data_IF_565613045611
#
_entry.id   IF_565613045611
#
_cell.length_a   1.000
_cell.length_b   1.000
_cell.length_c   1.000
_cell.angle_alpha   90.00
_cell.angle_beta   90.00
_cell.angle_gamma   90.00
#
_symmetry.space_group_name_H-M   'P 1'
#
loop_
_entity.id
_entity.type
_entity.pdbx_description
1 polymer ?
#
# COMPACT_ATOMS: atom_id res chain seq x y z
N UNK A 1 -37.60 -9.26 5.89
CA UNK A 1 -37.57 -8.07 5.33
C UNK A 1 -36.93 -7.03 6.25
N UNK A 2 -35.46 -7.02 5.81
CA UNK A 2 -34.77 -5.99 6.89
C UNK A 2 -34.80 -4.69 6.59
N UNK A 3 -35.32 -3.43 7.15
CA UNK A 3 -35.53 -2.20 6.63
C UNK A 3 -33.71 -1.87 6.19
N UNK A 4 -33.99 -0.94 4.95
CA UNK A 4 -33.16 0.04 4.75
C UNK A 4 -33.52 1.12 5.27
N UNK A 5 -32.83 1.82 6.04
CA UNK A 5 -33.22 3.04 6.88
C UNK A 5 -32.84 4.21 6.00
N UNK A 6 -33.97 5.14 5.78
CA UNK A 6 -34.35 6.24 4.62
C UNK A 6 -33.45 7.03 5.67
N UNK A 7 -32.25 7.69 5.09
CA UNK A 7 -31.60 8.89 5.75
C UNK A 7 -32.16 10.04 5.82
N UNK A 8 -32.27 10.57 7.17
CA UNK A 8 -33.02 11.69 6.78
C UNK A 8 -32.61 12.77 6.06
N UNK A 9 -33.36 14.19 5.57
CA UNK A 9 -32.66 14.90 4.98
C UNK A 9 -31.22 16.07 5.49
N UNK A 10 -31.22 15.65 6.78
CA UNK A 10 -29.93 16.44 7.46
C UNK A 10 -28.68 15.47 7.29
N UNK A 11 -28.78 14.28 7.40
CA UNK A 11 -27.82 13.40 6.96
C UNK A 11 -27.08 13.10 5.73
N UNK A 12 -27.98 13.34 4.84
CA UNK A 12 -28.06 13.71 3.36
C UNK A 12 -27.03 15.43 3.47
N UNK A 13 -27.77 16.12 3.62
CA UNK A 13 -26.81 17.74 3.84
C UNK A 13 -25.37 17.55 4.03
N UNK A 14 -24.99 16.49 5.42
CA UNK A 14 -24.22 16.34 5.90
C UNK A 14 -22.83 15.39 5.06
N UNK A 15 -23.67 14.20 4.50
CA UNK A 15 -22.88 13.64 3.41
C UNK A 15 -22.50 14.73 2.33
N UNK A 16 -23.15 15.17 1.63
CA UNK A 16 -22.67 16.35 0.73
C UNK A 16 -21.90 16.99 1.20
N UNK A 17 -22.03 18.18 2.79
CA UNK A 17 -20.68 18.97 2.79
C UNK A 17 -19.76 17.78 2.71
N UNK A 18 -19.32 16.70 3.28
CA UNK A 18 -18.07 16.04 3.64
C UNK A 18 -17.42 15.90 2.09
N UNK A 19 -18.81 15.42 1.07
CA UNK A 19 -17.62 15.12 -0.04
C UNK A 19 -17.51 16.49 -0.67
N UNK A 20 -17.88 17.55 -0.54
CA UNK A 20 -17.34 18.91 -1.07
C UNK A 20 -16.01 19.10 0.01
N UNK A 21 -15.83 18.73 1.24
CA UNK A 21 -14.78 18.72 1.93
C UNK A 21 -13.85 18.10 1.63
N UNK A 22 -14.06 16.52 1.32
CA UNK A 22 -13.01 15.87 0.62
C UNK A 22 -12.55 16.36 -1.04
N UNK A 23 -13.12 16.90 -1.76
CA UNK A 23 -13.00 17.08 -3.29
C UNK A 23 -11.80 18.31 -2.94
N UNK A 24 -11.72 18.94 -2.19
CA UNK A 24 -10.55 20.10 -1.38
C UNK A 24 -9.31 19.68 -1.09
N UNK A 25 -10.18 18.57 -0.13
CA UNK A 25 -8.33 17.88 0.99
C UNK A 25 -9.17 16.23 0.78
N UNK A 26 -8.73 15.84 -0.10
CA UNK A 26 -8.80 14.17 -0.22
C UNK A 26 -8.19 13.50 0.83
N UNK A 27 -7.49 14.19 1.21
CA UNK A 27 -6.48 13.24 2.62
C UNK A 27 -6.79 13.85 3.69
N UNK A 28 -7.74 14.65 4.01
CA UNK A 28 -7.82 15.68 5.00
C UNK A 28 -7.70 15.07 6.45
N UNK A 29 -8.89 13.68 6.62
CA UNK A 29 -8.79 13.16 7.70
C UNK A 29 -7.17 11.84 8.20
N UNK A 30 -6.87 11.49 6.87
CA UNK A 30 -5.13 10.92 7.13
C UNK A 30 -4.35 12.20 7.36
N UNK A 31 -4.66 13.16 7.36
CA UNK A 31 -4.00 14.18 7.42
C UNK A 31 -3.72 14.38 8.90
N UNK A 32 -4.83 14.45 9.56
CA UNK A 32 -5.16 14.58 10.92
C UNK A 32 -4.92 13.90 11.74
N UNK A 33 -5.30 12.16 11.77
CA UNK A 33 -5.30 11.09 12.06
C UNK A 33 -3.37 10.96 12.26
N UNK A 34 -2.39 11.30 11.29
CA UNK A 34 -1.39 11.20 10.92
C UNK A 34 -1.13 12.60 12.64
N UNK A 35 -1.06 13.55 12.22
CA UNK A 35 -0.91 14.86 13.12
C UNK A 35 -1.55 14.05 14.81
N UNK A 36 -2.35 13.63 15.03
CA UNK A 36 -2.99 13.15 16.47
C UNK A 36 -2.36 12.30 16.57
N UNK A 37 -1.55 11.50 16.06
CA UNK A 37 -1.01 10.24 15.88
C UNK A 37 -1.71 9.08 16.45
N UNK A 38 -2.88 9.06 15.94
CA UNK A 38 -4.51 8.16 15.83
C UNK A 38 -4.15 7.13 14.71
N UNK A 39 -3.22 6.03 15.51
CA UNK A 39 -2.99 4.75 14.70
C UNK A 39 -3.97 4.23 14.45
N UNK A 40 -5.32 4.15 14.90
CA UNK A 40 -6.28 3.67 15.02
C UNK A 40 -7.34 3.90 13.92
N UNK A 41 -7.21 5.20 13.75
CA UNK A 41 -7.79 5.82 12.60
C UNK A 41 -7.27 5.82 11.28
N UNK A 42 -5.93 5.84 11.55
CA UNK A 42 -5.20 5.23 10.37
C UNK A 42 -5.62 3.63 9.57
N UNK A 43 -5.58 2.70 10.40
CA UNK A 43 -5.78 1.21 10.63
C UNK A 43 -7.24 1.26 9.77
N UNK A 44 -8.27 1.79 10.44
CA UNK A 44 -9.55 1.60 9.73
C UNK A 44 -9.51 2.31 8.19
N UNK A 45 -9.19 2.95 8.00
CA UNK A 45 -9.25 3.82 6.47
C UNK A 45 -8.26 2.74 5.50
N UNK A 46 -7.41 2.07 6.22
CA UNK A 46 -5.99 1.05 5.27
C UNK A 46 -6.73 -0.01 5.51
N UNK A 47 -7.56 0.19 5.96
CA UNK A 47 -8.63 -1.58 5.77
C UNK A 47 -9.88 -1.71 4.33
N UNK A 48 -10.07 -0.32 4.43
CA UNK A 48 -10.41 0.84 3.07
C UNK A 48 -10.36 0.14 1.90
N UNK A 49 -8.40 -0.29 1.78
CA UNK A 49 -8.04 -0.08 0.13
C UNK A 49 -7.75 -1.97 0.43
N UNK A 50 -7.05 -2.43 1.93
CA UNK A 50 -6.35 -3.38 2.06
C UNK A 50 -8.08 -5.00 2.44
N UNK A 51 -9.08 -4.35 2.28
CA UNK A 51 -10.02 -5.32 2.45
C UNK A 51 -10.16 -5.98 3.70
N UNK A 52 -8.94 -5.76 4.90
CA UNK A 52 -8.89 -6.44 5.90
C UNK A 52 -8.04 -5.96 7.16
N UNK A 53 -8.01 -6.48 8.21
CA UNK A 53 -7.30 -5.85 9.54
C UNK A 53 -6.39 -7.07 9.68
N UNK A 54 -5.14 -6.93 9.74
CA UNK A 54 -3.98 -7.67 9.94
C UNK A 54 -3.01 -7.20 10.67
N UNK A 55 -1.77 -7.46 11.27
CA UNK A 55 -0.46 -6.76 12.02
C UNK A 55 0.00 -6.46 11.07
N UNK A 56 0.31 -6.97 9.49
CA UNK A 56 1.05 -6.84 8.17
C UNK A 56 0.55 -5.10 7.92
N UNK A 57 -0.40 -5.04 7.94
CA UNK A 57 -0.79 -3.52 7.13
C UNK A 57 -0.97 -2.39 8.82
N UNK A 58 -0.92 -3.14 10.03
CA UNK A 58 -0.96 -2.35 10.98
C UNK A 58 0.48 -1.94 11.20
N UNK A 59 1.80 -2.67 11.05
CA UNK A 59 3.44 -2.63 11.27
C UNK A 59 3.42 -1.51 9.97
N UNK A 60 2.86 -1.49 9.04
CA UNK A 60 2.76 -0.22 7.77
C UNK A 60 2.06 1.10 8.26
N UNK A 61 1.28 1.07 9.07
CA UNK A 61 0.76 2.20 9.49
C UNK A 61 1.56 2.96 10.89
N UNK A 62 2.16 2.27 11.62
CA UNK A 62 2.78 2.41 12.56
C UNK A 62 4.03 3.15 12.21
N UNK A 63 4.69 2.38 11.04
CA UNK A 63 5.89 3.11 10.24
C UNK A 63 5.61 4.00 9.74
N UNK A 64 4.70 4.48 8.59
CA UNK A 64 4.13 5.30 8.52
C UNK A 64 3.59 6.94 9.01
N UNK A 65 3.39 6.73 10.14
CA UNK A 65 2.62 7.57 10.75
C UNK A 65 3.74 8.35 12.07
N UNK A 66 5.00 7.32 12.53
CA UNK A 66 6.03 7.48 13.04
C UNK A 66 7.28 8.04 11.87
N UNK A 67 7.20 7.84 10.52
CA UNK A 67 8.30 8.33 9.99
C UNK A 67 7.95 9.30 9.02
N UNK A 68 6.43 9.87 8.82
CA UNK A 68 6.76 11.11 8.86
C UNK A 68 6.50 12.34 9.89
N UNK A 69 6.09 11.76 10.75
CA UNK A 69 6.44 12.70 11.89
C UNK A 69 7.99 13.15 12.40
N UNK A 70 8.54 12.09 11.97
CA UNK A 70 10.48 12.24 12.03
C UNK A 70 11.05 12.71 11.16
N UNK A 71 10.09 12.67 9.90
CA UNK A 71 11.06 13.90 8.49
C UNK A 71 10.20 14.98 8.60
N UNK A 72 9.07 15.33 9.48
CA UNK A 72 8.39 17.03 9.85
C UNK A 72 7.24 17.00 9.70
N UNK A 73 6.49 18.19 10.00
CA UNK A 73 4.78 18.25 9.82
C UNK A 73 5.29 18.46 8.18
N UNK A 74 5.55 19.50 7.82
CA UNK A 74 5.31 19.64 5.80
C UNK A 74 6.04 18.37 5.48
N UNK A 75 6.63 17.29 5.74
CA UNK A 75 6.56 16.02 4.98
C UNK A 75 4.92 15.67 5.09
N UNK A 76 4.09 15.49 5.99
CA UNK A 76 2.45 14.97 6.08
C UNK A 76 1.73 15.00 4.86
N UNK A 77 1.81 16.60 4.33
CA UNK A 77 0.86 16.96 3.21
C UNK A 77 1.33 16.85 1.80
N UNK A 78 1.73 15.27 1.00
CA UNK A 78 1.92 14.88 0.03
C UNK A 78 0.50 15.48 -0.63
N UNK A 79 0.69 16.07 -1.53
CA UNK A 79 -0.10 17.17 -2.55
C UNK A 79 -0.24 15.47 -3.74
N UNK A 80 0.51 14.64 -3.79
CA UNK A 80 0.35 13.02 -4.40
C UNK A 80 1.42 13.77 -5.85
N UNK A 81 2.30 14.77 -5.88
CA UNK A 81 3.13 14.79 -7.40
C UNK A 81 4.66 14.63 -7.16
N UNK A 82 5.16 13.81 -6.25
CA UNK A 82 6.49 12.76 -6.33
C UNK A 82 7.40 13.35 -5.07
N UNK A 83 7.03 14.73 -4.31
CA UNK A 83 7.88 15.27 -3.87
C UNK A 83 7.99 14.56 -2.17
N UNK A 84 7.27 14.16 -1.76
CA UNK A 84 7.02 13.03 -1.05
C UNK A 84 7.69 11.73 -1.95
N UNK A 85 8.32 10.92 -1.36
CA UNK A 85 8.70 9.58 -1.91
C UNK A 85 8.33 8.19 -0.63
N UNK A 86 7.97 7.48 -0.83
CA UNK A 86 8.43 6.38 0.11
C UNK A 86 8.69 4.84 -1.10
N UNK A 87 9.73 4.47 -0.25
CA UNK A 87 10.32 3.44 -0.97
C UNK A 87 9.96 2.33 0.17
N UNK A 88 9.66 1.37 -0.55
CA UNK A 88 8.94 0.03 0.24
C UNK A 88 9.73 -1.19 -0.09
N UNK A 89 10.53 -2.35 0.83
CA UNK A 89 10.85 -3.10 0.27
C UNK A 89 10.42 -4.20 0.22
N UNK A 90 9.17 -4.72 0.55
CA UNK A 90 8.54 -5.73 -0.09
C UNK A 90 7.02 -5.48 -0.46
N UNK A 91 6.22 -6.63 -1.49
CA UNK A 91 4.95 -6.77 -1.81
C UNK A 91 3.61 -6.95 -0.60
N UNK A 92 4.07 -7.05 0.19
CA UNK A 92 3.35 -7.47 1.47
C UNK A 92 2.43 -6.43 2.15
N UNK A 93 1.20 -6.84 3.06
CA UNK A 93 0.74 -5.81 3.52
C UNK A 93 1.01 -4.54 4.34
N UNK A 94 2.25 -4.97 4.25
CA UNK A 94 3.07 -3.61 5.42
C UNK A 94 3.06 -2.39 3.87
N UNK A 95 2.78 -3.00 2.91
CA UNK A 95 3.05 -1.92 1.76
C UNK A 95 1.80 -1.04 1.55
N UNK A 96 0.64 -1.65 1.86
CA UNK A 96 -0.48 -1.01 1.81
C UNK A 96 -0.87 -0.40 3.18
N UNK A 97 -0.33 -0.35 4.28
CA UNK A 97 0.06 0.51 5.47
C UNK A 97 0.38 1.77 5.02
N UNK A 98 1.66 1.60 4.34
CA UNK A 98 2.81 2.67 3.78
C UNK A 98 1.65 3.44 2.77
N UNK A 99 1.73 2.98 2.15
CA UNK A 99 0.38 3.71 0.45
C UNK A 99 -0.69 4.64 1.03
N UNK A 100 -1.44 3.99 1.99
CA UNK A 100 -2.87 4.61 2.69
C UNK A 100 -2.36 5.55 3.43
N UNK A 101 -1.38 5.37 4.43
CA UNK A 101 -1.03 6.68 4.99
C UNK A 101 -0.48 7.74 4.51
N UNK A 102 0.65 7.51 3.87
CA UNK A 102 1.52 8.10 3.44
C UNK A 102 1.04 8.96 1.70
N UNK A 103 0.36 8.72 1.29
CA UNK A 103 -0.14 8.94 -0.11
C UNK A 103 0.89 8.75 -1.01
N UNK A 104 1.45 7.98 -0.77
CA UNK A 104 2.85 7.53 -2.01
C UNK A 104 2.31 6.07 -2.19
N UNK A 105 1.91 6.52 -3.72
CA UNK A 105 1.04 5.09 -4.07
C UNK A 105 1.78 5.01 -5.77
N UNK A 106 1.86 3.69 -6.35
CA UNK A 106 2.12 3.25 -7.41
C UNK A 106 1.93 4.58 -8.55
N UNK A 107 0.41 4.65 -8.34
CA UNK A 107 0.08 5.15 -9.55
C UNK A 107 0.13 6.95 -9.50
N UNK A 108 0.57 7.41 -8.64
CA UNK A 108 1.11 8.80 -8.82
C UNK A 108 2.96 9.03 -8.28
N UNK A 109 3.35 7.74 -8.87
CA UNK A 109 4.92 7.35 -8.71
C UNK A 109 5.59 7.82 -7.56
N UNK A 110 4.78 8.56 -6.66
CA UNK A 110 5.60 8.35 -5.34
C UNK A 110 6.03 7.02 -4.37
N UNK A 111 5.71 6.49 -4.91
CA UNK A 111 5.97 4.91 -4.14
C UNK A 111 6.89 4.01 -5.28
N UNK A 112 7.93 3.66 -4.27
CA UNK A 112 9.36 2.78 -5.12
C UNK A 112 8.98 1.63 -4.71
N UNK A 113 8.40 0.62 -5.25
CA UNK A 113 8.70 -0.87 -4.35
C UNK A 113 10.53 -1.42 -5.19
N UNK A 114 11.24 -1.73 -4.10
CA UNK A 114 12.19 -2.61 -4.01
C UNK A 114 12.24 -4.03 -3.82
N UNK A 115 11.91 -4.86 -4.29
CA UNK A 115 11.64 -6.30 -4.24
C UNK A 115 12.93 -7.06 -3.49
N UNK A 116 12.98 -6.61 -2.25
CA UNK A 116 14.21 -7.24 -1.22
C UNK A 116 13.18 -8.60 -0.05
N UNK A 117 12.19 -8.13 0.48
CA UNK A 117 11.68 -8.97 0.81
C UNK A 117 11.52 -8.60 2.54
N UNK A 118 12.12 -7.21 2.50
CA UNK A 118 12.34 -6.62 4.43
C UNK A 118 11.01 -5.83 4.25
N UNK A 119 10.56 -5.97 5.35
CA UNK A 119 9.69 -5.03 6.17
C UNK A 119 10.22 -3.74 6.87
N UNK A 120 10.34 -3.07 5.68
CA UNK A 120 10.72 -2.16 5.60
C UNK A 120 10.60 -0.82 4.57
N UNK A 121 10.46 0.56 5.35
CA UNK A 121 9.94 1.70 4.39
C UNK A 121 10.94 2.98 4.57
N UNK A 122 11.47 3.21 3.61
CA UNK A 122 12.02 5.00 3.56
C UNK A 122 11.18 6.27 3.04
N UNK A 123 10.97 6.92 3.61
CA UNK A 123 10.14 8.14 3.56
C UNK A 123 11.22 9.46 3.00
N UNK A 124 11.95 10.17 2.09
CA UNK A 124 12.11 11.29 1.68
C UNK A 124 11.50 11.88 1.42
N UNK A 125 11.98 13.25 1.15
CA UNK A 125 11.46 14.68 0.60
C UNK A 125 12.75 14.63 -0.14
N UNK A 126 12.04 15.07 -1.65
CA UNK A 126 13.11 15.35 -2.80
C UNK A 126 13.58 16.53 -2.26
N UNK A 127 14.74 16.75 -3.22
CA UNK A 127 15.90 18.05 -2.44
C UNK A 127 16.20 18.36 -1.10
N UNK A 128 15.80 17.49 -0.32
CA UNK A 128 16.68 17.73 1.17
C UNK A 128 17.56 16.30 1.43
N UNK A 129 18.56 16.56 2.28
CA UNK A 129 20.01 15.61 1.84
C UNK A 129 19.59 14.38 3.15
N UNK A 130 18.98 14.83 3.95
CA UNK A 130 18.22 13.19 4.56
C UNK A 130 16.81 12.82 4.60
N UNK A 131 16.60 11.64 4.48
CA UNK A 131 15.31 10.50 4.85
C UNK A 131 15.49 9.72 6.00
N UNK A 132 14.37 9.09 6.12
CA UNK A 132 14.06 8.46 7.72
C UNK A 132 13.61 6.44 7.14
N UNK A 133 14.56 5.40 7.09
CA UNK A 133 14.12 4.42 7.15
C UNK A 133 13.94 3.82 8.42
N UNK A 134 12.56 3.22 8.09
CA UNK A 134 12.05 2.37 9.82
C UNK A 134 12.02 0.84 8.80
N UNK A 135 12.88 0.01 9.67
CA UNK A 135 12.94 -1.58 9.42
C UNK A 135 11.99 -2.26 10.98
N UNK A 136 10.87 -3.02 10.45
CA UNK A 136 10.58 -4.09 11.26
C UNK A 136 11.60 -4.86 12.30
N UNK A 137 11.71 -5.03 13.55
CA UNK A 137 12.83 -5.59 14.36
C UNK A 137 12.35 -7.12 14.45
N UNK A 138 13.35 -7.86 14.38
CA UNK A 138 12.67 -9.52 14.04
C UNK A 138 12.32 -10.02 15.22
N UNK A 139 12.00 -9.59 15.92
CA UNK A 139 11.44 -10.37 17.35
C UNK A 139 9.24 -9.66 17.30
N UNK A 140 9.02 -8.93 16.23
CA UNK A 140 7.85 -8.31 16.34
C UNK A 140 6.81 -9.76 16.34
N UNK A 141 7.04 -10.85 15.64
CA UNK A 141 5.82 -11.76 15.59
C UNK A 141 5.84 -12.50 17.44
N UNK A 142 6.67 -12.49 18.57
CA UNK A 142 6.71 -12.52 19.87
C UNK A 142 5.25 -11.43 20.05
N UNK A 143 5.64 -9.92 19.63
CA UNK A 143 4.73 -9.39 20.07
C UNK A 143 2.82 -9.40 19.28
N UNK A 144 3.21 -9.89 18.44
CA UNK A 144 1.58 -10.11 17.69
C UNK A 144 1.54 -11.47 18.48
N UNK A 145 2.28 -12.62 18.84
CA UNK A 145 1.11 -13.14 19.72
C UNK A 145 1.03 -12.93 21.13
N UNK A 146 1.43 -12.12 21.72
CA UNK A 146 0.70 -11.51 22.71
C UNK A 146 -0.42 -10.77 22.85
N UNK A 147 -0.30 -10.44 21.51
CA UNK A 147 -1.68 -9.51 21.23
C UNK A 147 -2.73 -10.04 20.71
N UNK A 148 -2.69 -11.11 19.78
CA UNK A 148 -3.52 -12.47 19.39
C UNK A 148 -2.76 -13.98 19.74
N UNK A 149 -3.06 -14.73 20.55
CA UNK A 149 -2.34 -15.90 20.62
C UNK A 149 -2.75 -16.69 19.54
N UNK A 150 -3.89 -16.66 18.66
CA UNK A 150 -4.82 -17.40 18.10
C UNK A 150 -4.43 -17.28 16.69
N UNK A 151 -3.80 -15.78 16.24
CA UNK A 151 -3.40 -15.61 15.00
C UNK A 151 -2.26 -16.46 14.15
N UNK A 152 -1.33 -16.57 14.75
CA UNK A 152 -0.23 -18.09 14.13
C UNK A 152 -0.80 -19.21 13.71
N UNK A 153 -1.47 -19.88 15.36
CA UNK A 153 -2.34 -21.23 14.48
C UNK A 153 -2.75 -21.24 13.94
N UNK A 154 -3.58 -20.28 13.38
CA UNK A 154 -4.98 -20.00 12.52
C UNK A 154 -4.42 -19.91 11.17
N UNK A 155 -3.67 -18.41 10.88
CA UNK A 155 -2.49 -18.19 10.04
C UNK A 155 -1.87 -19.14 9.13
N UNK A 156 -1.12 -20.60 9.99
CA UNK A 156 -0.83 -21.60 9.57
C UNK A 156 -2.14 -22.39 9.14
N UNK A 157 -2.96 -22.62 9.81
CA UNK A 157 -4.28 -23.32 9.23
C UNK A 157 -4.58 -22.97 8.02
N UNK A 158 -5.10 -21.89 8.07
CA UNK A 158 -5.91 -21.50 6.86
C UNK A 158 -5.00 -20.71 5.84
N UNK A 159 -4.13 -20.12 6.41
CA UNK A 159 -3.45 -19.42 5.01
C UNK A 159 -2.26 -20.34 4.42
N UNK A 160 -1.35 -20.76 5.08
CA UNK A 160 0.24 -21.63 4.76
C UNK A 160 -0.73 -23.00 4.38
N UNK A 161 -1.68 -23.90 5.23
CA UNK A 161 -1.86 -25.01 4.65
C UNK A 161 -3.13 -24.96 3.90
N UNK A 162 -3.95 -23.76 3.62
CA UNK A 162 -5.39 -23.56 2.78
C UNK A 162 -6.73 -24.70 3.55
N UNK A 163 -6.58 -24.74 4.82
CA UNK A 163 -7.26 -25.67 5.42
C UNK A 163 -8.32 -25.20 5.89
N UNK A 164 -10.10 -25.34 6.63
CA UNK A 164 -10.52 -25.02 7.48
C UNK A 164 -11.63 -23.92 6.51
N UNK A 165 -12.96 -24.15 7.02
CA UNK A 165 -14.40 -23.47 6.59
C UNK A 165 -14.63 -22.61 6.95
N UNK A 166 -15.59 -22.10 6.82
CA UNK A 166 -16.34 -20.34 6.89
C UNK A 166 -15.98 -20.32 8.68
N UNK A 167 -15.97 -21.15 9.48
CA UNK A 167 -15.79 -20.80 10.82
C UNK A 167 -14.47 -20.81 11.45
N UNK A 168 -13.38 -21.14 10.47
CA UNK A 168 -11.71 -21.08 10.70
C UNK A 168 -11.58 -19.64 9.72
N UNK A 169 -12.15 -18.91 8.77
CA UNK A 169 -11.89 -18.30 8.01
C UNK A 169 -12.18 -17.21 9.49
N UNK A 170 -13.44 -17.05 9.51
CA UNK A 170 -14.29 -15.82 10.74
C UNK A 170 -13.41 -15.67 11.59
N UNK A 171 -12.76 -16.89 12.59
CA UNK A 171 -12.07 -17.40 13.96
C UNK A 171 -10.59 -16.30 13.08
N UNK A 172 -9.96 -16.42 11.97
CA UNK A 172 -8.72 -16.05 11.12
C UNK A 172 -8.96 -14.53 11.34
N UNK A 173 -10.17 -13.76 10.99
CA UNK A 173 -10.37 -12.20 10.40
C UNK A 173 -10.75 -12.15 12.23
N UNK A 174 -10.84 -12.59 13.27
CA UNK A 174 -11.16 -11.80 13.97
C UNK A 174 -9.86 -12.11 14.81
N UNK A 175 -8.71 -13.11 15.07
CA UNK A 175 -7.34 -12.66 15.55
C UNK A 175 -6.85 -11.65 14.34
N UNK A 176 -6.77 -11.76 13.35
CA UNK A 176 -6.44 -10.67 12.80
C UNK A 176 -6.80 -9.21 13.03
N UNK A 177 -8.28 -8.76 13.20
CA UNK A 177 -8.69 -7.86 13.93
C UNK A 177 -7.75 -7.26 14.98
N UNK A 178 -8.15 -8.04 15.98
CA UNK A 178 -7.47 -8.19 17.22
C UNK A 178 -5.78 -7.72 17.52
N UNK A 179 -5.02 -8.70 16.82
CA UNK A 179 -3.83 -8.47 16.50
C UNK A 179 -3.19 -7.25 15.73
N UNK A 180 -3.61 -6.98 14.93
CA UNK A 180 -3.47 -5.45 14.21
C UNK A 180 -4.03 -4.28 14.85
N UNK A 181 -5.16 -4.18 16.38
CA UNK A 181 -5.71 -3.50 17.08
C UNK A 181 -4.79 -3.41 18.52
N UNK A 182 -4.34 -4.55 18.27
CA UNK A 182 -3.40 -4.68 19.79
C UNK A 182 -1.33 -4.22 19.26
N UNK A 183 -1.75 -4.31 18.54
CA UNK A 183 -0.24 -4.32 17.92
C UNK A 183 0.18 -2.64 17.68
N UNK A 184 -0.62 -1.90 17.30
CA UNK A 184 -1.02 -0.05 16.95
C UNK A 184 -0.77 0.35 18.62
N UNK A 185 -0.83 -0.36 19.95
CA UNK A 185 -0.84 0.35 21.20
C UNK A 185 0.36 -0.10 21.52
N UNK A 186 1.33 -1.12 21.01
CA UNK A 186 2.88 -1.58 21.43
C UNK A 186 3.46 -0.25 21.46
N UNK A 187 4.25 -0.14 22.26
CA UNK A 187 5.77 1.26 22.20
C UNK A 187 6.24 1.22 20.69
N UNK A 188 7.20 1.82 19.98
CA UNK A 188 7.20 1.81 18.63
C UNK A 188 9.16 1.41 18.81
N UNK A 189 9.56 1.73 19.78
CA UNK A 189 10.46 0.82 19.69
C UNK A 189 11.19 -0.05 20.22
N UNK A 190 10.02 -1.21 20.68
CA UNK A 190 9.46 -2.32 20.66
C UNK A 190 9.76 -2.96 19.27
N UNK A 191 8.83 -2.66 18.47
CA UNK A 191 8.91 -2.70 17.00
C UNK A 191 9.23 -2.72 16.11
N UNK A 192 10.26 -1.61 16.20
CA UNK A 192 11.32 -0.90 15.05
C UNK A 192 12.32 -0.32 15.38
N UNK A 193 13.00 -0.58 14.60
CA UNK A 193 14.30 0.67 14.40
C UNK A 193 14.34 1.41 13.33
N UNK A 194 14.74 2.77 13.92
CA UNK A 194 15.31 3.77 12.92
C UNK A 194 16.96 3.97 12.48
N UNK A 195 16.77 4.30 11.02
CA UNK A 195 18.24 4.88 10.61
C UNK A 195 17.66 6.15 9.80
N UNK A 196 18.87 7.25 9.86
CA UNK A 196 18.63 8.47 8.98
C UNK A 196 19.71 8.68 8.52
N UNK A 197 19.41 8.73 7.05
CA UNK A 197 20.46 8.31 5.99
C UNK A 197 20.14 9.06 4.45
N UNK A 198 20.88 9.79 3.93
CA UNK A 198 20.61 10.14 2.39
C UNK A 198 20.19 9.13 1.46
N UNK A 199 19.05 8.89 1.04
CA UNK A 199 18.56 8.13 0.19
C UNK A 199 19.10 8.10 -1.12
N UNK A 200 19.47 7.20 -2.12
CA UNK A 200 18.91 7.00 -3.47
C UNK A 200 17.52 7.09 -4.05
N UNK A 201 16.91 8.30 -4.54
CA UNK A 201 15.79 8.13 -4.94
C UNK A 201 15.97 8.37 -6.80
N UNK A 202 14.72 7.43 -7.27
CA UNK A 202 14.93 7.67 -8.85
C UNK A 202 14.62 8.52 -9.15
N UNK A 203 15.00 8.98 -10.50
CA UNK A 203 14.64 10.64 -11.44
C UNK A 203 13.31 11.14 -11.25
N UNK A 204 12.39 11.60 -11.46
CA UNK A 204 10.86 11.87 -11.69
C UNK A 204 10.59 11.16 -12.49
N UNK A 205 8.97 10.77 -12.64
CA UNK A 205 8.68 10.06 -13.54
C UNK A 205 8.66 10.88 -14.85
N UNK A 206 9.17 10.28 -16.17
CA UNK A 206 9.00 10.28 -17.48
C UNK A 206 7.61 10.87 -18.11
N UNK A 207 7.12 11.94 -18.65
CA UNK A 207 6.22 12.25 -19.31
C UNK A 207 6.50 11.43 -20.89
N UNK A 208 5.99 10.36 -20.86
CA UNK A 208 6.30 9.82 -22.42
C UNK A 208 5.15 9.87 -23.54
N UNK A 209 5.45 9.96 -24.54
CA UNK A 209 3.87 9.92 -25.46
C UNK A 209 3.50 8.50 -25.72
N UNK A 210 2.00 8.46 -26.36
CA UNK A 210 1.41 7.29 -26.42
C UNK A 210 1.65 6.82 -27.75
N UNK A 211 1.68 5.51 -28.17
CA UNK A 211 1.55 5.03 -29.49
C UNK A 211 0.25 3.74 -29.72
N UNK A 212 0.13 4.26 -31.07
CA UNK A 212 -0.84 3.22 -31.53
C UNK A 212 -0.35 1.60 -31.87
N UNK A 213 -0.43 1.09 -31.52
CA UNK A 213 0.13 -0.55 -31.57
C UNK A 213 -0.18 -1.12 -33.13
N UNK A 214 0.43 -1.04 -34.15
CA UNK A 214 -0.46 -1.67 -35.39
C UNK A 214 -0.38 -2.80 -35.53
N UNK A 215 -0.39 -3.88 -34.45
CA UNK A 215 -1.45 -5.17 -34.71
C UNK A 215 -2.76 -5.12 -33.79
N UNK A 216 -2.65 -4.88 -32.48
CA UNK A 216 -3.97 -4.98 -31.55
C UNK A 216 -4.45 -3.60 -31.73
N UNK A 217 -3.86 -2.18 -32.17
CA UNK A 217 -4.75 -1.48 -32.10
C UNK A 217 -5.01 -0.37 -30.96
N UNK A 218 -4.21 -1.05 -29.92
CA UNK A 218 -4.20 -0.32 -28.50
C UNK A 218 -3.14 0.88 -28.47
N UNK A 219 -3.68 1.67 -27.69
CA UNK A 219 -2.53 3.12 -27.33
C UNK A 219 -1.85 2.96 -26.00
N UNK A 220 -0.87 2.73 -26.17
CA UNK A 220 0.59 2.39 -25.21
C UNK A 220 1.50 3.32 -25.38
N UNK A 221 2.05 3.25 -23.75
CA UNK A 221 2.88 4.11 -23.84
C UNK A 221 4.32 4.06 -24.08
N UNK A 222 4.69 5.20 -24.80
CA UNK A 222 5.84 5.16 -25.81
C UNK A 222 7.41 3.73 -25.60
N UNK A 223 7.69 4.06 -24.14
CA UNK A 223 8.30 3.07 -23.69
C UNK A 223 8.26 1.56 -23.03
N UNK A 224 6.92 1.29 -23.90
CA UNK A 224 6.71 -0.23 -23.77
C UNK A 224 6.08 -0.52 -25.68
N UNK A 225 6.99 -0.08 -26.27
CA UNK A 225 6.56 -0.42 -27.19
C UNK A 225 8.10 -0.64 -28.31
N UNK A 226 7.93 -1.57 -29.21
CA UNK A 226 9.44 -2.03 -30.31
C UNK A 226 8.52 -2.06 -31.42
N UNK A 227 9.50 -1.66 -31.97
CA UNK A 227 9.23 -0.94 -33.86
C UNK A 227 7.55 -0.82 -34.29
N UNK A 228 7.23 0.19 -33.73
CA UNK A 228 5.30 0.74 -33.43
C UNK A 228 4.36 -0.75 -33.21
N UNK A 229 4.77 -2.02 -32.48
CA UNK A 229 4.43 -2.69 -31.70
C UNK A 229 4.26 -2.87 -30.01
N UNK A 230 3.26 -3.40 -29.81
CA UNK A 230 3.58 -3.15 -28.17
C UNK A 230 4.24 -4.57 -27.54
N UNK A 231 4.83 -4.88 -26.44
CA UNK A 231 5.55 -5.96 -25.85
C UNK A 231 4.79 -7.32 -26.38
N UNK A 232 3.66 -6.73 -26.02
CA UNK A 232 2.70 -8.66 -26.11
C UNK A 232 2.77 -8.69 -27.85
N UNK A 233 2.62 -8.03 -28.39
CA UNK A 233 2.76 -8.09 -29.96
C UNK A 233 4.02 -8.13 -30.53
N UNK A 234 4.85 -7.89 -29.64
CA UNK A 234 6.40 -7.79 -30.37
C UNK A 234 7.08 -9.17 -30.04
N UNK A 235 6.24 -9.93 -28.81
CA UNK A 235 7.15 -11.03 -28.49
C UNK A 235 8.28 -10.93 -27.32
N UNK A 236 7.85 -9.40 -26.65
CA UNK A 236 8.89 -8.67 -25.66
C UNK A 236 8.93 -9.71 -24.18
N UNK A 237 9.68 -9.37 -23.41
CA UNK A 237 9.35 -10.21 -22.10
C UNK A 237 9.04 -8.43 -21.66
N UNK A 238 8.46 -9.19 -20.90
CA UNK A 238 7.73 -7.61 -19.74
C UNK A 238 8.28 -8.21 -18.46
N UNK A 239 7.81 -7.25 -17.19
CA UNK A 239 7.68 -7.36 -15.69
C UNK A 239 6.84 -7.32 -14.79
N UNK A 240 6.34 -8.11 -14.16
CA UNK A 240 4.62 -7.85 -13.14
C UNK A 240 5.01 -8.35 -12.00
N UNK A 241 4.41 -7.90 -10.91
CA UNK A 241 4.55 -7.58 -9.76
C UNK A 241 3.60 -9.23 -9.17
N UNK A 242 4.03 -10.61 -8.99
CA UNK A 242 3.32 -11.23 -8.23
C UNK A 242 3.20 -11.13 -7.03
N UNK A 243 2.76 -12.27 -6.39
CA UNK A 243 3.04 -12.35 -4.58
C UNK A 243 4.58 -12.99 -4.01
N UNK A 244 4.99 -13.27 -5.14
CA UNK A 244 6.63 -13.83 -4.61
C UNK A 244 7.45 -12.47 -4.95
N UNK A 245 6.93 -11.34 -5.56
CA UNK A 245 7.77 -10.30 -6.06
C UNK A 245 7.46 -10.11 -7.60
N UNK A 246 8.76 -8.87 -7.91
CA UNK A 246 8.79 -8.51 -9.26
C UNK A 246 9.45 -9.68 -10.44
N UNK A 247 8.87 -10.36 -11.13
CA UNK A 247 8.87 -11.12 -12.17
C UNK A 247 9.02 -11.21 -13.74
N UNK A 248 9.87 -11.72 -14.56
CA UNK A 248 10.14 -11.51 -16.01
C UNK A 248 8.61 -12.62 -16.27
N UNK A 249 8.48 -12.22 -17.67
CA UNK A 249 7.03 -12.89 -18.07
C UNK A 249 7.55 -12.73 -19.69
N UNK A 250 7.77 -14.08 -20.10
CA UNK A 250 7.74 -14.11 -21.88
C UNK A 250 6.05 -14.01 -22.08
N UNK A 251 5.83 -12.91 -23.36
CA UNK A 251 4.86 -12.64 -23.81
C UNK A 251 4.35 -13.97 -24.74
N UNK A 252 3.45 -14.72 -24.02
CA UNK A 252 2.87 -15.76 -24.91
C UNK A 252 1.69 -15.32 -25.21
N UNK A 253 1.56 -14.72 -26.48
CA UNK A 253 0.09 -14.56 -27.08
C UNK A 253 -0.13 -16.18 -27.68
N UNK A 254 -1.32 -16.87 -27.97
CA UNK A 254 -1.81 -17.60 -28.98
C UNK A 254 -2.18 -16.70 -30.79
N UNK A 255 -1.28 -17.11 -31.24
CA UNK A 255 -1.42 -16.99 -32.13
C UNK A 255 -2.89 -15.66 -32.60
N UNK A 256 -2.99 -15.21 -32.87
CA UNK A 256 -4.31 -14.18 -33.18
C UNK A 256 -4.92 -15.26 -34.39
N UNK A 257 -6.28 -15.99 -34.09
CA UNK A 257 -6.70 -15.99 -35.29
C UNK A 257 -7.44 -14.79 -36.54
N UNK A 258 -6.69 -15.47 -37.59
CA UNK A 258 -7.06 -14.59 -38.61
C UNK A 258 -8.36 -14.30 -39.02
N UNK A 259 -8.83 -13.21 -38.41
CA UNK A 259 -10.21 -12.62 -39.01
C UNK A 259 -10.43 -12.27 -40.37
N UNK A 260 -10.71 -13.45 -40.62
CA UNK A 260 -11.09 -13.55 -42.01
C UNK A 260 -12.33 -12.35 -42.48
#
# INVERSE_FOLDING_TARGET
MVGLSEMNTEQIFAEDRRIEDFKQNPRGEFLQAIREKDMARCLVKTAEIHGHFCPGSALGVMASVHGLNLLGLDSISSDGLEDLMAVVETNACFADGVQAVSGCTLGNNALVYRDLGRLAVTFAIRGKETGVRIRVQPDFSSSVAKASPEFYPLMEKVIKNREGGAREKAAFRKAGRQAAFGVIQLPFDELFAVETFRPLLPEYAPITESIVCSNCGEMIMATKTVGGLCFMCAGEAYRQVEGRGIVAKESERPSASTKS
#
